data_IF_235176459238
#
_entry.id   IF_235176459238
#
_cell.length_a   1.000
_cell.length_b   1.000
_cell.length_c   1.000
_cell.angle_alpha   90.00
_cell.angle_beta   90.00
_cell.angle_gamma   90.00
#
_symmetry.space_group_name_H-M   'P 1'
#
loop_
_entity.id
_entity.type
_entity.pdbx_description
1 polymer ?
#
# COMPACT_ATOMS: atom_id res chain seq x y z
N UNK A 1 12.18 11.22 12.91
CA UNK A 1 10.85 10.92 12.26
C UNK A 1 10.71 9.86 14.00
N UNK A 2 9.59 10.02 14.49
CA UNK A 2 9.17 9.11 15.27
C UNK A 2 8.41 7.83 14.48
N UNK A 3 8.27 6.83 14.82
CA UNK A 3 7.87 5.38 14.11
C UNK A 3 6.24 5.70 13.99
N UNK A 4 5.48 6.09 15.03
CA UNK A 4 4.45 6.44 14.18
C UNK A 4 4.15 7.23 12.97
N UNK A 5 4.94 8.25 13.24
CA UNK A 5 4.68 9.06 11.57
C UNK A 5 4.78 8.26 10.34
N UNK A 6 5.92 7.52 10.71
CA UNK A 6 6.34 6.44 9.49
C UNK A 6 5.50 5.54 8.98
N UNK A 7 4.67 4.77 9.91
CA UNK A 7 3.62 3.62 9.64
C UNK A 7 2.42 4.46 9.39
N UNK A 8 1.90 5.83 9.68
CA UNK A 8 0.87 6.62 9.14
C UNK A 8 0.80 6.98 7.25
N UNK A 9 2.44 7.63 7.55
CA UNK A 9 3.04 8.09 6.13
C UNK A 9 2.78 6.80 5.12
N UNK A 10 3.55 5.68 5.16
CA UNK A 10 3.40 4.35 4.93
C UNK A 10 1.93 4.18 4.46
N UNK A 11 0.48 4.32 5.32
CA UNK A 11 -0.45 3.78 5.16
C UNK A 11 -1.21 4.60 4.14
N UNK A 12 -0.52 6.24 4.06
CA UNK A 12 -1.55 6.87 3.59
C UNK A 12 -1.02 7.01 1.88
N UNK A 13 0.79 6.58 1.60
CA UNK A 13 1.22 5.98 0.33
C UNK A 13 0.97 5.53 -0.48
N UNK A 14 0.42 3.66 0.80
CA UNK A 14 -0.26 2.75 -0.17
C UNK A 14 -1.68 2.79 -0.54
N UNK A 15 -2.55 3.78 0.61
CA UNK A 15 -3.65 4.22 -0.10
C UNK A 15 -3.74 4.94 -1.47
N UNK A 16 -2.74 5.54 -1.91
CA UNK A 16 -2.72 6.63 -3.21
C UNK A 16 -2.39 5.43 -3.92
N UNK A 17 -1.37 4.70 -3.63
CA UNK A 17 -0.96 3.70 -4.68
C UNK A 17 -1.86 3.15 -5.43
N UNK A 18 -2.67 2.40 -4.47
CA UNK A 18 -3.57 1.64 -4.72
C UNK A 18 -4.65 2.14 -5.93
N UNK A 19 -5.33 4.05 -5.08
CA UNK A 19 -6.08 4.48 -5.92
C UNK A 19 -5.01 5.13 -7.28
N UNK A 20 -4.55 5.13 -7.57
CA UNK A 20 -2.93 5.54 -8.69
C UNK A 20 -3.14 4.35 -9.65
N UNK A 21 -2.81 3.18 -9.27
CA UNK A 21 -3.03 1.70 -10.03
C UNK A 21 -4.47 1.85 -10.53
N UNK A 22 -5.43 2.17 -9.99
CA UNK A 22 -6.32 1.74 -10.88
C UNK A 22 -7.37 2.73 -11.66
N UNK A 23 -6.67 4.01 -11.30
CA UNK A 23 -7.40 5.44 -11.86
C UNK A 23 -6.47 5.73 -12.95
N UNK A 24 -5.21 5.29 -12.72
CA UNK A 24 -4.19 5.53 -13.81
C UNK A 24 -4.25 4.55 -15.18
N UNK A 25 -4.22 3.16 -14.31
CA UNK A 25 -4.56 1.85 -15.45
C UNK A 25 -6.48 2.25 -16.54
N UNK A 26 -6.98 3.15 -15.54
CA UNK A 26 -8.45 3.05 -16.66
C UNK A 26 -7.97 4.45 -17.29
N UNK A 27 -7.22 5.94 -16.66
CA UNK A 27 -6.94 6.63 -17.71
C UNK A 27 -6.38 6.50 -18.99
N UNK A 28 -5.46 5.55 -18.97
CA UNK A 28 -4.43 5.04 -20.11
C UNK A 28 -5.54 4.61 -21.25
N UNK A 29 -6.75 4.10 -20.91
CA UNK A 29 -7.57 3.85 -21.89
C UNK A 29 -7.56 4.91 -23.01
N UNK A 30 -7.65 5.72 -22.50
CA UNK A 30 -7.53 7.42 -23.68
C UNK A 30 -6.30 6.71 -24.92
N UNK A 31 -5.57 6.44 -24.81
CA UNK A 31 -4.55 6.37 -24.99
C UNK A 31 -4.77 4.81 -26.80
N UNK A 32 -4.42 5.10 -27.90
CA UNK A 32 -4.31 3.52 -28.51
C UNK A 32 -3.70 2.08 -28.00
N UNK A 33 -4.62 1.66 -27.96
CA UNK A 33 -3.93 -0.82 -27.42
C UNK A 33 -2.42 -0.45 -27.56
N UNK A 34 -2.18 -0.14 -28.61
CA UNK A 34 -0.88 -0.20 -29.21
C UNK A 34 -0.13 0.87 -28.82
N UNK A 35 0.05 1.97 -28.40
CA UNK A 35 0.77 3.21 -28.38
C UNK A 35 1.67 2.95 -26.92
N UNK A 36 2.71 3.63 -27.30
CA UNK A 36 3.85 3.28 -26.52
C UNK A 36 3.70 4.35 -24.82
N UNK A 37 2.93 5.07 -25.15
CA UNK A 37 2.04 6.10 -23.96
C UNK A 37 1.63 4.74 -23.45
N UNK A 38 0.59 4.35 -23.48
CA UNK A 38 0.04 3.02 -22.92
C UNK A 38 0.55 2.24 -22.10
N UNK A 39 1.75 1.60 -23.08
CA UNK A 39 2.57 0.85 -22.46
C UNK A 39 3.30 1.19 -21.69
N UNK A 40 4.19 2.15 -21.52
CA UNK A 40 4.89 2.69 -20.46
C UNK A 40 4.12 2.80 -19.02
N UNK A 41 2.82 3.66 -19.26
CA UNK A 41 1.81 3.89 -18.20
C UNK A 41 1.66 2.46 -17.14
N UNK A 42 1.43 1.62 -17.88
CA UNK A 42 1.43 0.07 -17.70
C UNK A 42 2.73 -0.69 -16.83
N UNK A 43 3.21 -0.41 -17.42
CA UNK A 43 5.07 -0.66 -16.83
C UNK A 43 5.28 -0.19 -15.36
N UNK A 44 5.06 1.37 -15.59
CA UNK A 44 5.30 2.58 -14.72
C UNK A 44 4.47 1.71 -13.12
N UNK A 45 3.20 1.67 -13.71
CA UNK A 45 2.33 0.81 -12.34
C UNK A 45 2.67 -0.18 -12.08
N UNK A 46 3.46 -1.08 -12.42
CA UNK A 46 3.78 -2.52 -12.36
C UNK A 46 4.89 -2.55 -11.53
N UNK A 47 5.73 -1.73 -11.88
CA UNK A 47 6.54 -1.21 -11.33
C UNK A 47 6.81 -0.78 -10.05
N UNK A 48 5.46 0.48 -9.88
CA UNK A 48 5.30 1.12 -8.60
C UNK A 48 4.91 0.03 -7.31
N UNK A 49 3.83 -0.88 -8.25
CA UNK A 49 3.57 -2.10 -6.81
C UNK A 49 4.28 -2.71 -6.90
N UNK A 50 5.07 -3.44 -8.01
CA UNK A 50 6.19 -4.24 -7.48
C UNK A 50 7.48 -3.42 -5.68
N UNK A 51 8.21 -1.97 -6.73
CA UNK A 51 8.70 -1.16 -5.78
C UNK A 51 8.11 -1.27 -3.94
N UNK A 52 6.52 -1.04 -3.89
CA UNK A 52 6.39 -0.57 -2.88
C UNK A 52 6.07 -2.28 -2.36
N UNK A 53 5.62 -3.52 -3.20
CA UNK A 53 5.97 -4.80 -2.24
C UNK A 53 7.45 -5.16 -1.56
N UNK A 54 9.10 -4.55 -2.78
CA UNK A 54 9.73 -5.11 -2.33
C UNK A 54 10.37 -4.16 -0.92
N UNK A 55 9.66 -2.44 -1.04
CA UNK A 55 10.08 -2.14 0.15
C UNK A 55 9.32 -2.84 1.37
N UNK A 56 8.42 -3.16 1.44
CA UNK A 56 7.83 -3.92 2.31
C UNK A 56 8.38 -5.14 2.90
N UNK A 57 9.26 -5.78 2.24
CA UNK A 57 10.42 -6.59 2.60
C UNK A 57 11.32 -6.20 3.45
N UNK A 58 12.13 -4.93 3.00
CA UNK A 58 13.22 -4.44 3.57
C UNK A 58 13.40 -4.86 5.00
N UNK A 59 12.85 -4.98 5.51
CA UNK A 59 12.90 -4.83 7.04
C UNK A 59 13.45 -6.58 7.64
N UNK A 60 12.42 -7.40 6.76
CA UNK A 60 12.70 -8.89 6.42
C UNK A 60 14.16 -9.59 5.94
N UNK A 61 14.31 -8.67 4.87
CA UNK A 61 15.40 -8.89 4.36
C UNK A 61 17.02 -8.41 4.85
N UNK A 62 16.92 -6.95 5.79
CA UNK A 62 17.44 -6.50 6.93
C UNK A 62 17.64 -7.07 8.36
N UNK A 63 16.53 -7.81 8.25
CA UNK A 63 16.78 -8.64 9.41
C UNK A 63 17.73 -10.28 8.93
N UNK A 64 17.68 -11.05 8.04
CA UNK A 64 18.13 -11.95 7.48
C UNK A 64 19.58 -12.10 7.29
N UNK A 65 19.71 -10.93 6.79
CA UNK A 65 21.41 -10.59 6.32
C UNK A 65 21.53 -10.32 7.57
N UNK A 66 21.38 -9.58 9.06
CA UNK A 66 21.50 -9.60 9.89
C UNK A 66 21.77 -10.93 10.46
N UNK A 67 21.74 -11.81 10.07
CA UNK A 67 21.52 -13.73 11.13
C UNK A 67 20.32 -13.57 11.82
N UNK A 68 19.69 -12.43 11.89
CA UNK A 68 18.29 -12.60 12.34
C UNK A 68 17.28 -13.16 12.32
N UNK A 69 16.49 -14.09 12.77
CA UNK A 69 15.52 -14.24 12.06
C UNK A 69 14.02 -13.44 11.13
N UNK A 70 13.39 -13.84 10.61
CA UNK A 70 12.55 -12.79 9.70
C UNK A 70 11.27 -12.41 10.48
N UNK A 71 10.82 -11.23 10.59
CA UNK A 71 10.40 -10.64 11.06
C UNK A 71 8.77 -11.24 11.20
N UNK A 72 8.47 -11.66 12.60
CA UNK A 72 7.02 -12.28 12.33
C UNK A 72 5.90 -10.93 11.56
N UNK A 73 5.19 -12.04 10.77
CA UNK A 73 3.93 -10.86 10.47
C UNK A 73 2.91 -11.35 11.19
N UNK A 74 1.90 -10.93 12.03
CA UNK A 74 0.86 -11.54 12.57
C UNK A 74 -0.23 -11.49 11.55
N UNK A 75 -1.09 -12.48 11.92
CA UNK A 75 -2.26 -12.74 10.94
C UNK A 75 -3.18 -11.55 10.51
N UNK A 76 -3.62 -10.85 11.63
CA UNK A 76 -4.36 -9.76 11.40
C UNK A 76 -3.53 -8.43 10.64
N UNK A 77 -2.36 -8.46 10.59
CA UNK A 77 -1.34 -7.68 9.33
C UNK A 77 -1.90 -8.45 8.35
N UNK A 78 -1.69 -9.72 8.10
CA UNK A 78 -1.70 -10.05 7.00
C UNK A 78 -2.99 -10.10 6.24
N UNK A 79 -4.19 -10.30 7.32
CA UNK A 79 -5.65 -9.91 6.51
C UNK A 79 -6.13 -8.77 6.10
N UNK A 80 -5.43 -7.48 7.17
CA UNK A 80 -5.44 -6.27 6.28
C UNK A 80 -5.03 -5.93 4.86
N UNK A 81 -3.92 -6.49 4.25
CA UNK A 81 -3.22 -6.43 3.67
C UNK A 81 -3.65 -7.04 2.30
N UNK A 82 -4.66 -8.09 2.49
CA UNK A 82 -5.45 -9.05 1.78
C UNK A 82 -7.01 -8.19 1.35
N UNK A 83 -7.18 -7.83 2.50
CA UNK A 83 -8.46 -7.55 2.13
C UNK A 83 -8.11 -5.93 1.36
N UNK A 84 -7.22 -4.79 1.30
CA UNK A 84 -6.66 -4.00 1.11
C UNK A 84 -6.60 -3.95 -0.86
N UNK A 85 -6.00 -5.44 -0.79
CA UNK A 85 -6.10 -5.82 -2.33
C UNK A 85 -7.08 -6.56 -3.20
N UNK A 86 -7.87 -7.34 -2.27
CA UNK A 86 -9.36 -7.28 -2.48
C UNK A 86 -9.91 -6.38 -2.64
N UNK A 87 -9.83 -4.78 -2.01
CA UNK A 87 -10.92 -3.88 -2.31
C UNK A 87 -10.44 -3.21 -3.76
N UNK A 88 -9.19 -3.44 -3.72
CA UNK A 88 -8.65 -2.71 -5.24
C UNK A 88 -9.05 -2.95 -6.02
N UNK A 89 -8.81 -4.94 -5.84
CA UNK A 89 -9.04 -5.85 -7.74
C UNK A 89 -10.76 -5.36 -8.08
N UNK A 90 -11.56 -5.42 -6.35
CA UNK A 90 -13.20 -5.10 -6.85
C UNK A 90 -13.59 -4.02 -7.42
N UNK A 91 -12.81 -2.80 -7.03
CA UNK A 91 -13.09 -1.69 -7.42
C UNK A 91 -12.32 -1.37 -9.59
N UNK A 92 -11.40 -2.09 -9.49
CA UNK A 92 -10.74 -2.39 -10.69
C UNK A 92 -11.23 -2.95 -11.88
N UNK A 93 -12.24 -4.15 -11.19
CA UNK A 93 -13.18 -5.04 -12.19
C UNK A 93 -14.78 -4.45 -12.13
N UNK A 94 -15.14 -3.77 -11.04
CA UNK A 94 -16.08 -2.89 -11.25
C UNK A 94 -15.63 -1.64 -12.55
N UNK A 95 -14.98 -0.79 -12.17
CA UNK A 95 -14.85 -0.07 -13.67
C UNK A 95 -14.53 -0.24 -14.49
N UNK A 96 -13.71 -1.88 -14.93
CA UNK A 96 -13.91 -2.37 -16.42
C UNK A 96 -15.08 -2.57 -16.75
N UNK A 97 -16.23 -2.88 -15.84
CA UNK A 97 -17.75 -3.60 -16.28
C UNK A 97 -18.52 -2.14 -16.40
N UNK A 98 -18.21 -1.15 -15.62
CA UNK A 98 -18.63 0.34 -16.17
C UNK A 98 -18.34 1.18 -16.66
N UNK A 99 -16.93 1.29 -17.54
CA UNK A 99 -16.28 1.45 -18.11
C UNK A 99 -17.30 2.52 -19.69
N UNK A 100 -17.48 1.33 -20.59
CA UNK A 100 -17.91 1.38 -21.62
C UNK A 100 -19.40 2.08 -21.45
N UNK A 101 -20.31 1.92 -21.33
CA UNK A 101 -21.57 2.97 -21.07
C UNK A 101 -21.22 3.91 -20.22
N UNK A 102 -20.27 4.11 -19.27
CA UNK A 102 -19.85 5.20 -18.24
C UNK A 102 -19.39 6.73 -19.39
N UNK A 103 -18.25 5.79 -20.36
CA UNK A 103 -16.97 6.40 -21.07
C UNK A 103 -18.34 7.31 -21.91
N UNK A 104 -19.21 6.22 -22.51
CA UNK A 104 -20.14 6.62 -23.50
C UNK A 104 -20.79 7.80 -23.00
N UNK A 105 -21.24 7.54 -21.90
CA UNK A 105 -22.19 8.65 -21.51
C UNK A 105 -21.90 10.40 -21.40
N UNK A 106 -20.86 10.27 -20.92
CA UNK A 106 -19.62 11.05 -20.11
C UNK A 106 -18.90 12.12 -21.98
N UNK A 107 -18.80 10.94 -22.75
CA UNK A 107 -18.57 11.35 -24.03
C UNK A 107 -19.54 12.39 -25.23
N UNK A 108 -21.22 11.60 -24.52
CA UNK A 108 -22.21 12.32 -25.07
C UNK A 108 -22.38 13.75 -24.46
N UNK A 109 -21.70 13.88 -23.10
CA UNK A 109 -22.19 14.62 -22.63
C UNK A 109 -21.29 16.22 -23.09
N UNK A 110 -20.19 15.88 -23.80
CA UNK A 110 -18.91 16.79 -24.44
C UNK A 110 -17.60 16.50 -23.51
N UNK A 111 -17.68 15.38 -23.05
CA UNK A 111 -16.06 15.08 -21.94
C UNK A 111 -15.14 14.45 -23.09
N UNK A 112 -14.00 15.43 -23.37
CA UNK A 112 -12.80 14.92 -24.39
C UNK A 112 -12.41 13.60 -23.64
N UNK A 113 -12.16 13.73 -22.33
CA UNK A 113 -10.93 12.92 -21.69
C UNK A 113 -12.12 11.68 -20.97
N UNK A 114 -12.94 11.18 -21.32
CA UNK A 114 -14.09 9.99 -20.66
C UNK A 114 -13.33 9.40 -19.43
N UNK A 115 -12.36 8.40 -19.80
CA UNK A 115 -11.86 7.12 -19.55
C UNK A 115 -10.80 7.94 -18.10
N UNK A 116 -9.87 9.41 -18.49
CA UNK A 116 -9.17 10.42 -17.61
C UNK A 116 -9.98 10.45 -16.47
N UNK A 117 -11.75 11.20 -16.77
CA UNK A 117 -12.62 11.32 -15.67
C UNK A 117 -12.88 10.56 -14.71
N UNK A 118 -12.97 9.07 -15.31
CA UNK A 118 -13.17 7.87 -14.50
C UNK A 118 -12.05 7.51 -13.67
N UNK A 119 -11.34 7.34 -14.22
CA UNK A 119 -9.77 6.93 -13.84
C UNK A 119 -9.58 7.90 -12.14
N UNK A 120 -9.69 9.17 -12.29
CA UNK A 120 -9.63 9.74 -11.47
C UNK A 120 -10.64 9.74 -10.35
N UNK A 121 -11.97 9.38 -10.58
CA UNK A 121 -13.05 9.01 -9.79
C UNK A 121 -12.87 7.82 -9.26
N UNK A 122 -12.59 6.72 -9.81
CA UNK A 122 -12.47 5.56 -9.31
C UNK A 122 -10.99 5.18 -8.57
N UNK A 123 -10.26 5.62 -8.51
CA UNK A 123 -8.69 6.43 -8.28
C UNK A 123 -8.91 6.77 -6.63
N UNK A 124 -9.70 7.90 -6.89
CA UNK A 124 -10.16 8.70 -5.68
C UNK A 124 -11.48 7.31 -4.61
N UNK A 125 -11.63 7.25 -4.98
CA UNK A 125 -12.53 5.71 -4.53
C UNK A 125 -11.74 4.55 -3.58
N UNK A 126 -11.08 4.31 -4.54
CA UNK A 126 -9.94 3.32 -4.03
C UNK A 126 -8.68 3.57 -2.72
N UNK A 127 -8.78 4.76 -3.23
CA UNK A 127 -7.99 5.27 -2.17
C UNK A 127 -8.26 5.42 -0.86
N UNK A 128 -9.72 5.88 -0.96
CA UNK A 128 -10.53 6.40 0.30
C UNK A 128 -10.93 5.52 0.53
N UNK A 129 -11.66 4.14 0.07
CA UNK A 129 -12.16 2.64 0.70
C UNK A 129 -10.67 1.86 1.00
N UNK A 130 -9.14 2.22 0.68
CA UNK A 130 -8.33 1.26 1.40
C UNK A 130 -7.45 1.79 2.46
N UNK A 131 -7.79 3.37 2.18
CA UNK A 131 -6.83 4.30 3.69
C UNK A 131 -7.40 3.30 4.87
N UNK A 132 -8.43 3.00 5.15
CA UNK A 132 -8.64 2.39 6.93
C UNK A 132 -8.18 1.17 6.79
N UNK A 133 -8.02 0.34 5.68
CA UNK A 133 -7.36 -0.87 6.27
C UNK A 133 -5.73 -0.56 5.84
N UNK A 134 -5.16 0.37 5.84
CA UNK A 134 -3.81 0.82 5.76
C UNK A 134 -3.16 1.06 6.75
N UNK A 135 -4.23 2.38 6.99
CA UNK A 135 -4.27 3.06 9.02
C UNK A 135 -4.22 1.88 9.91
N UNK A 136 -5.47 0.96 9.99
CA UNK A 136 -5.35 0.36 10.97
C UNK A 136 -4.46 -0.67 10.70
N UNK A 137 -3.70 -1.42 9.77
CA UNK A 137 -2.23 -2.10 9.75
C UNK A 137 -1.19 -1.06 9.95
N UNK A 138 -0.85 0.10 10.06
CA UNK A 138 -0.01 1.31 10.41
C UNK A 138 -0.45 1.14 11.94
N UNK A 139 -1.39 1.04 12.82
CA UNK A 139 -1.63 0.84 14.15
C UNK A 139 -1.11 0.03 14.80
N UNK A 140 -1.63 -1.53 14.14
CA UNK A 140 -0.83 -2.65 14.41
C UNK A 140 0.80 -2.43 14.98
N UNK A 141 1.11 -2.44 13.41
CA UNK A 141 2.94 -1.92 13.51
C UNK A 141 3.55 -0.82 14.70
N UNK A 142 2.71 -0.01 15.07
CA UNK A 142 2.54 0.92 15.86
C UNK A 142 3.22 0.31 17.37
N UNK A 143 1.70 -0.61 17.72
CA UNK A 143 2.50 -1.50 18.87
C UNK A 143 2.56 -1.82 18.43
N UNK A 144 3.14 -2.62 17.83
CA UNK A 144 4.40 -3.96 17.93
C UNK A 144 5.38 -3.82 18.13
N UNK A 145 5.73 -2.25 17.69
CA UNK A 145 7.19 -1.02 17.70
C UNK A 145 7.51 -0.96 19.12
N UNK A 146 6.31 -0.30 20.03
CA UNK A 146 6.30 0.07 21.32
C UNK A 146 6.42 -1.37 21.80
N UNK A 147 6.02 -2.48 22.00
CA UNK A 147 6.07 -3.46 22.86
C UNK A 147 6.88 -4.24 22.76
N UNK A 148 7.89 -4.56 21.35
CA UNK A 148 9.54 -4.65 21.22
C UNK A 148 10.25 -3.83 21.95
N UNK A 149 10.04 -2.13 21.96
CA UNK A 149 10.87 -1.69 22.43
C UNK A 149 10.99 -1.52 24.10
N UNK A 150 9.58 -1.97 24.73
CA UNK A 150 9.31 -2.28 26.14
C UNK A 150 10.52 -3.39 26.31
N UNK A 151 9.97 -4.31 25.83
CA UNK A 151 10.72 -5.64 25.92
C UNK A 151 12.20 -5.30 26.10
N UNK A 152 12.50 -4.64 24.81
CA UNK A 152 14.23 -4.67 25.00
C UNK A 152 14.68 -3.49 25.55
N UNK A 153 14.26 -3.01 26.87
CA UNK A 153 14.59 -1.97 28.03
C UNK A 153 14.21 -2.94 28.96
N UNK A 154 13.23 -3.82 29.54
CA UNK A 154 13.24 -4.55 30.48
C UNK A 154 14.62 -5.26 30.09
N UNK A 155 14.96 -5.60 29.24
CA UNK A 155 16.10 -7.20 29.04
C UNK A 155 17.64 -6.16 29.32
N UNK A 156 17.42 -4.94 29.04
CA UNK A 156 18.90 -4.26 28.84
C UNK A 156 18.51 -3.69 30.72
N UNK A 157 17.67 -3.55 31.27
CA UNK A 157 17.79 -3.69 32.76
C UNK A 157 18.06 -4.70 33.58
N UNK A 158 17.55 -5.81 33.00
CA UNK A 158 18.06 -7.34 33.76
C UNK A 158 19.02 -7.10 33.64
N UNK A 159 20.29 -7.40 32.67
CA UNK A 159 21.48 -7.53 32.43
C UNK A 159 21.93 -6.23 33.10
N UNK A 160 21.79 -5.15 33.43
CA UNK A 160 22.09 -4.36 34.20
C UNK A 160 22.89 -4.67 35.52
N UNK A 161 21.46 -5.25 36.18
CA UNK A 161 21.32 -5.80 37.44
C UNK A 161 22.35 -6.92 37.93
N UNK A 162 21.99 -7.81 36.63
CA UNK A 162 23.25 -9.14 36.61
C UNK A 162 24.59 -8.36 36.31
N UNK A 163 24.98 -7.41 35.95
CA UNK A 163 26.32 -7.35 35.91
C UNK A 163 26.96 -6.39 37.37
N UNK A 164 25.58 -5.89 38.15
CA UNK A 164 25.74 -5.38 39.40
C UNK A 164 26.23 -6.44 40.10
N UNK A 165 25.10 -7.53 40.42
CA UNK A 165 25.39 -8.40 41.02
C UNK A 165 26.72 -9.43 41.30
N UNK A 166 27.44 -9.65 39.96
CA UNK A 166 28.75 -10.40 39.53
C UNK A 166 29.98 -9.61 40.05
N UNK A 167 29.99 -8.24 40.58
CA UNK A 167 30.51 -7.61 41.20
C UNK A 167 31.12 -7.20 42.78
#
# INVERSE_FOLDING_TARGET
MAPGTRHRARALVSSVLDGVVVGAGEAALDHPKRSPARRRTYAALAGAVLADAALSEVPTVRAIAAGRPPRPVSPPEQQLGIAAGLVSVGWGLLTTVVDGPLARALARRGVARPHLVLGVAAGAVTAVSTLPLWWRRGTLRIAADERQAREDADVAAWEAELAEVER
#
